data_IF_164399155009
#
_entry.id   IF_164399155009
#
_cell.length_a   1.000
_cell.length_b   1.000
_cell.length_c   1.000
_cell.angle_alpha   90.00
_cell.angle_beta   90.00
_cell.angle_gamma   90.00
#
_symmetry.space_group_name_H-M   'P 1'
#
loop_
_entity.id
_entity.type
_entity.pdbx_description
1 polymer ?
#
# COMPACT_ATOMS: atom_id res chain seq x y z
N UNK A 1 -30.04 -58.35 45.50
CA UNK A 1 -29.15 -57.40 44.65
C UNK A 1 -29.42 -57.41 43.53
N UNK A 2 -29.89 -56.45 42.90
CA UNK A 2 -29.95 -56.31 41.58
C UNK A 2 -28.67 -55.19 40.91
N UNK A 3 -28.24 -56.15 40.38
CA UNK A 3 -26.67 -55.76 39.90
C UNK A 3 -27.31 -54.33 38.61
N UNK A 4 -27.11 -53.17 38.66
CA UNK A 4 -27.76 -51.95 37.78
C UNK A 4 -26.47 -52.33 36.83
N UNK A 5 -27.14 -52.49 35.43
CA UNK A 5 -27.27 -52.74 34.15
C UNK A 5 -26.29 -51.41 33.72
N UNK A 6 -24.75 -51.35 33.44
CA UNK A 6 -23.87 -50.23 32.88
C UNK A 6 -24.97 -49.51 31.52
N UNK A 7 -25.14 -48.66 31.78
CA UNK A 7 -25.43 -47.93 30.41
C UNK A 7 -24.11 -47.48 29.33
N UNK A 8 -24.19 -48.81 28.39
CA UNK A 8 -23.16 -49.01 27.47
C UNK A 8 -23.66 -47.71 26.40
N UNK A 9 -22.58 -46.93 26.44
CA UNK A 9 -22.42 -45.73 25.81
C UNK A 9 -22.28 -45.80 24.03
N UNK A 10 -21.67 -46.79 23.39
CA UNK A 10 -21.99 -47.03 22.18
C UNK A 10 -23.43 -48.16 21.72
N UNK A 11 -24.99 -48.45 22.83
CA UNK A 11 -25.79 -48.78 22.66
C UNK A 11 -26.96 -48.13 22.53
N UNK A 12 -26.40 -46.66 23.00
CA UNK A 12 -27.62 -45.29 22.35
C UNK A 12 -28.29 -45.58 20.97
N UNK A 13 -29.45 -44.96 20.59
CA UNK A 13 -29.64 -44.57 19.19
C UNK A 13 -29.59 -43.61 18.69
N UNK A 14 -28.72 -43.83 17.74
CA UNK A 14 -28.12 -43.39 16.62
C UNK A 14 -28.95 -42.27 15.74
N UNK A 15 -30.00 -41.69 16.37
CA UNK A 15 -31.30 -40.94 16.34
C UNK A 15 -31.06 -39.22 15.88
N UNK A 16 -29.85 -38.85 16.41
CA UNK A 16 -29.45 -37.51 16.90
C UNK A 16 -29.06 -36.89 15.65
N UNK A 17 -29.14 -35.54 15.38
CA UNK A 17 -28.85 -34.76 13.94
C UNK A 17 -28.14 -33.59 14.64
N UNK A 18 -27.56 -32.89 13.76
CA UNK A 18 -26.50 -31.82 13.93
C UNK A 18 -26.90 -30.42 12.54
N UNK A 19 -28.16 -29.46 12.63
CA UNK A 19 -27.65 -28.46 11.53
C UNK A 19 -26.88 -27.43 11.57
N UNK A 20 -26.00 -26.95 11.04
CA UNK A 20 -24.73 -25.79 11.33
C UNK A 20 -25.07 -25.57 10.27
N UNK A 21 -24.93 -24.02 10.13
CA UNK A 21 -24.71 -22.61 9.41
C UNK A 21 -24.05 -21.99 9.83
N UNK A 22 -22.85 -21.66 9.07
CA UNK A 22 -21.47 -20.93 8.90
C UNK A 22 -21.79 -19.25 8.23
N UNK A 23 -21.55 -18.31 8.58
CA UNK A 23 -22.13 -17.03 8.39
C UNK A 23 -20.82 -16.16 8.79
N UNK A 24 -20.68 -15.05 7.76
CA UNK A 24 -20.06 -14.36 8.32
C UNK A 24 -21.11 -12.93 9.05
N UNK A 25 -19.96 -11.58 9.73
CA UNK A 25 -20.49 -10.63 10.69
C UNK A 25 -21.73 -10.25 10.00
N UNK A 26 -22.06 -9.91 8.31
CA UNK A 26 -23.41 -9.14 7.77
C UNK A 26 -23.99 -10.59 7.34
N UNK A 27 -24.00 -11.51 7.97
CA UNK A 27 -25.41 -12.74 7.68
C UNK A 27 -24.88 -13.21 5.98
N UNK A 28 -23.83 -12.84 5.41
CA UNK A 28 -23.59 -13.85 3.88
C UNK A 28 -22.82 -15.35 4.47
N UNK A 29 -23.41 -16.16 4.04
CA UNK A 29 -22.81 -17.36 4.04
C UNK A 29 -21.79 -17.89 3.59
N UNK A 30 -20.52 -18.59 4.35
CA UNK A 30 -19.29 -18.86 3.67
C UNK A 30 -19.15 -19.50 2.41
N UNK A 31 -18.47 -20.21 1.83
CA UNK A 31 -18.40 -20.76 0.44
C UNK A 31 -18.36 -22.34 1.24
N UNK A 32 -18.34 -23.49 -0.19
CA UNK A 32 -17.72 -24.42 0.43
C UNK A 32 -16.67 -25.07 1.48
N UNK A 33 -16.72 -25.81 2.45
CA UNK A 33 -15.12 -25.82 3.28
C UNK A 33 -15.59 -27.57 3.74
N UNK A 34 -14.62 -27.89 3.25
CA UNK A 34 -14.41 -28.91 3.88
C UNK A 34 -13.75 -29.37 5.18
N UNK A 35 -13.91 -30.39 6.23
CA UNK A 35 -13.68 -30.93 7.55
C UNK A 35 -13.97 -31.79 8.16
N UNK A 36 -13.85 -31.97 9.11
CA UNK A 36 -14.19 -33.16 10.27
C UNK A 36 -15.09 -32.84 10.94
N UNK A 37 -16.32 -33.52 11.21
CA UNK A 37 -17.17 -33.61 12.91
C UNK A 37 -16.88 -34.45 13.78
N UNK A 38 -16.10 -34.36 14.62
CA UNK A 38 -16.35 -35.49 15.75
C UNK A 38 -17.36 -35.54 16.91
N UNK A 39 -17.62 -36.82 16.76
CA UNK A 39 -18.72 -36.92 17.63
C UNK A 39 -18.70 -37.21 19.13
N UNK A 40 -19.76 -37.29 20.08
CA UNK A 40 -19.80 -37.94 21.06
C UNK A 40 -19.17 -39.25 21.60
N UNK A 41 -19.11 -40.20 20.73
CA UNK A 41 -18.30 -41.45 20.69
C UNK A 41 -16.77 -41.06 20.24
N UNK A 42 -16.67 -40.24 19.55
CA UNK A 42 -15.25 -39.70 19.10
C UNK A 42 -14.84 -40.47 17.90
N UNK A 43 -15.72 -40.40 17.57
CA UNK A 43 -16.31 -40.99 15.82
C UNK A 43 -15.66 -39.49 14.97
N UNK A 44 -14.90 -39.28 14.12
CA UNK A 44 -14.71 -38.06 12.92
C UNK A 44 -15.39 -39.04 11.88
N UNK A 45 -16.34 -38.16 11.36
CA UNK A 45 -17.27 -37.65 9.73
C UNK A 45 -16.28 -36.47 9.60
N UNK A 46 -16.26 -37.25 8.17
CA UNK A 46 -15.80 -36.61 6.98
C UNK A 46 -16.80 -35.53 6.20
N UNK A 47 -16.76 -33.86 6.35
CA UNK A 47 -17.80 -33.67 6.43
C UNK A 47 -17.25 -31.91 5.41
N UNK A 48 -18.67 -32.09 4.54
CA UNK A 48 -18.73 -30.55 3.36
C UNK A 48 -19.86 -29.43 4.13
N UNK A 49 -19.18 -28.22 3.99
CA UNK A 49 -20.68 -27.40 4.25
C UNK A 49 -20.34 -26.62 3.26
N UNK A 50 -21.93 -27.10 2.36
CA UNK A 50 -21.83 -26.51 1.05
C UNK A 50 -22.60 -25.14 1.39
N UNK A 51 -21.96 -24.02 0.75
CA UNK A 51 -22.13 -22.59 0.95
C UNK A 51 -22.49 -22.36 2.81
N UNK A 52 -22.02 -23.24 3.57
CA UNK A 52 -21.62 -22.52 4.99
C UNK A 52 -22.56 -23.45 5.32
N UNK A 53 -24.07 -24.23 5.00
CA UNK A 53 -24.78 -25.32 5.31
C UNK A 53 -24.15 -26.58 5.59
N UNK A 54 -24.30 -27.27 6.67
CA UNK A 54 -24.47 -28.74 7.20
C UNK A 54 -25.54 -29.18 7.18
N UNK A 55 -25.72 -30.48 7.17
CA UNK A 55 -27.07 -31.10 8.20
C UNK A 55 -26.29 -32.76 8.08
N UNK A 56 -25.96 -32.86 9.35
CA UNK A 56 -25.71 -34.15 9.80
C UNK A 56 -26.35 -35.04 10.71
N UNK A 57 -27.00 -36.03 10.36
CA UNK A 57 -27.74 -37.39 11.10
C UNK A 57 -27.32 -38.28 11.16
N UNK A 58 -27.76 -39.32 12.08
CA UNK A 58 -27.58 -40.46 12.59
C UNK A 58 -26.34 -40.31 13.60
N UNK A 59 -26.32 -39.23 14.37
CA UNK A 59 -25.36 -39.20 15.46
C UNK A 59 -25.84 -39.94 16.56
N UNK A 60 -24.85 -40.20 17.45
CA UNK A 60 -25.39 -40.45 18.88
C UNK A 60 -25.39 -38.98 19.86
N UNK A 61 -26.27 -39.03 21.20
CA UNK A 61 -26.78 -37.70 22.07
C UNK A 61 -25.62 -37.45 22.55
N UNK A 62 -24.89 -36.28 22.55
CA UNK A 62 -24.02 -35.77 23.22
C UNK A 62 -23.12 -34.80 22.78
N UNK A 63 -21.85 -34.06 23.01
CA UNK A 63 -21.42 -32.86 22.33
C UNK A 63 -20.50 -33.49 21.04
N UNK A 64 -20.89 -32.17 20.34
CA UNK A 64 -19.60 -32.25 18.82
C UNK A 64 -19.08 -31.42 18.15
N UNK A 65 -17.97 -31.59 17.80
CA UNK A 65 -16.92 -30.73 17.78
C UNK A 65 -15.96 -30.77 15.78
N UNK A 66 -16.83 -29.37 15.44
CA UNK A 66 -16.33 -29.34 13.92
C UNK A 66 -15.36 -28.86 14.14
N UNK A 67 -14.39 -28.96 13.12
CA UNK A 67 -12.92 -28.71 12.67
C UNK A 67 -12.72 -28.68 11.05
N UNK A 68 -12.64 -27.14 10.75
CA UNK A 68 -12.69 -27.11 9.33
C UNK A 68 -10.88 -26.70 8.87
N UNK A 69 -10.74 -27.58 7.42
CA UNK A 69 -9.87 -27.04 6.80
C UNK A 69 -9.00 -26.11 7.01
N UNK A 70 -7.89 -25.54 7.53
CA UNK A 70 -7.74 -24.32 8.12
C UNK A 70 -7.67 -23.20 6.93
N UNK A 71 -6.56 -24.00 5.99
CA UNK A 71 -6.29 -22.82 4.55
C UNK A 71 -7.51 -22.53 4.17
N UNK A 72 -8.08 -23.33 3.94
CA UNK A 72 -9.37 -22.89 3.11
C UNK A 72 -10.56 -21.89 4.10
N UNK A 73 -10.70 -22.18 5.21
CA UNK A 73 -11.11 -21.43 6.28
C UNK A 73 -10.79 -20.12 6.14
N UNK A 74 -9.18 -19.86 6.21
CA UNK A 74 -8.41 -18.24 6.00
C UNK A 74 -8.85 -17.62 4.76
N UNK A 75 -8.47 -18.83 3.97
CA UNK A 75 -9.07 -18.00 2.34
C UNK A 75 -10.44 -17.11 2.28
N UNK A 76 -11.42 -18.55 2.51
CA UNK A 76 -12.84 -17.60 2.49
C UNK A 76 -12.92 -16.65 3.42
N UNK A 77 -11.92 -15.98 4.37
CA UNK A 77 -12.54 -15.51 5.73
C UNK A 77 -12.02 -14.25 5.17
N UNK A 78 -10.98 -13.83 4.32
CA UNK A 78 -11.19 -12.98 3.85
C UNK A 78 -11.99 -12.11 2.61
N UNK A 79 -12.68 -12.95 2.59
CA UNK A 79 -13.63 -12.43 1.41
C UNK A 79 -14.45 -11.61 1.94
N UNK A 80 -14.65 -11.88 3.03
CA UNK A 80 -15.90 -11.07 4.37
C UNK A 80 -15.36 -10.14 4.89
N UNK A 81 -16.40 -9.27 5.16
CA UNK A 81 -16.13 -8.02 5.80
C UNK A 81 -16.54 -7.83 7.45
N UNK A 82 -16.06 -6.98 8.24
CA UNK A 82 -16.20 -7.12 9.57
C UNK A 82 -17.58 -5.82 9.29
N UNK A 83 -18.57 -6.02 10.02
CA UNK A 83 -20.15 -5.42 10.33
C UNK A 83 -19.57 -3.85 10.57
N UNK A 84 -19.95 -3.27 10.35
CA UNK A 84 -20.09 -1.45 10.53
C UNK A 84 -20.64 -1.47 11.83
N UNK A 85 -19.71 -0.54 13.09
CA UNK A 85 -20.19 0.02 14.21
C UNK A 85 -20.98 1.32 13.98
N UNK A 86 -22.29 1.15 14.15
CA UNK A 86 -22.96 0.22 15.48
C UNK A 86 -23.70 -0.47 15.44
N UNK A 87 -23.85 -1.46 14.52
CA UNK A 87 -24.82 -2.29 13.92
C UNK A 87 -25.47 -3.75 14.42
N UNK A 88 -26.33 -3.62 14.51
CA UNK A 88 -26.75 -5.20 15.03
C UNK A 88 -26.56 -6.25 14.49
N UNK A 89 -26.35 -7.42 15.29
CA UNK A 89 -25.83 -8.67 14.11
C UNK A 89 -27.35 -8.81 13.44
N UNK A 90 -27.21 -8.86 12.13
CA UNK A 90 -28.15 -9.32 11.09
C UNK A 90 -28.31 -10.95 11.20
N UNK A 91 -26.89 -11.25 11.73
CA UNK A 91 -27.13 -12.60 11.76
C UNK A 91 -27.38 -13.29 12.89
N UNK A 92 -27.58 -12.61 14.09
CA UNK A 92 -28.42 -12.87 15.09
C UNK A 92 -30.03 -12.53 15.27
N UNK A 93 -30.08 -11.74 14.26
CA UNK A 93 -31.45 -11.57 14.36
C UNK A 93 -32.14 -12.20 12.98
N UNK A 94 -31.30 -13.31 12.08
CA UNK A 94 -31.87 -13.72 11.37
C UNK A 94 -32.51 -15.17 12.34
N UNK A 95 -31.15 -15.72 13.22
CA UNK A 95 -31.35 -16.93 14.02
C UNK A 95 -32.30 -16.45 14.77
N UNK A 96 -32.95 -15.23 15.61
CA UNK A 96 -34.27 -15.21 16.31
C UNK A 96 -35.43 -15.39 15.85
N UNK A 97 -35.47 -14.87 14.55
CA UNK A 97 -36.61 -14.85 14.03
C UNK A 97 -36.73 -16.32 12.98
N UNK A 98 -36.21 -17.18 12.71
CA UNK A 98 -36.21 -18.31 12.06
C UNK A 98 -36.18 -19.69 12.84
N UNK A 99 -36.35 -20.91 12.14
CA UNK A 99 -36.03 -22.21 12.81
C UNK A 99 -35.39 -22.65 11.61
N UNK A 100 -34.98 -23.62 12.97
CA UNK A 100 -34.18 -24.63 12.10
C UNK A 100 -34.46 -25.98 11.31
N UNK A 101 -33.64 -27.22 10.93
CA UNK A 101 -34.24 -27.97 10.92
C UNK A 101 -34.96 -28.85 11.75
N UNK A 102 -36.27 -29.39 11.55
CA UNK A 102 -37.31 -30.07 12.09
C UNK A 102 -38.19 -29.55 13.24
N UNK A 103 -37.77 -27.63 12.75
CA UNK A 103 -39.07 -26.81 13.11
C UNK A 103 -38.24 -26.11 14.69
N UNK A 104 -36.75 -26.58 15.05
CA UNK A 104 -36.23 -26.53 16.19
C UNK A 104 -35.39 -25.00 16.06
N UNK A 105 -35.51 -24.31 17.65
CA UNK A 105 -35.02 -23.09 18.14
C UNK A 105 -33.53 -23.16 17.48
N UNK A 106 -33.19 -22.35 16.69
CA UNK A 106 -31.48 -21.98 16.56
C UNK A 106 -30.93 -21.46 17.63
N UNK A 107 -29.65 -22.04 17.48
CA UNK A 107 -28.60 -21.80 18.59
C UNK A 107 -27.70 -20.85 18.15
N UNK A 108 -27.87 -19.44 18.05
CA UNK A 108 -27.05 -18.59 17.31
C UNK A 108 -25.28 -18.37 18.94
N UNK A 109 -24.47 -18.55 17.87
CA UNK A 109 -22.97 -18.44 19.33
C UNK A 109 -21.65 -17.28 17.85
N UNK A 110 -21.59 -16.68 18.64
CA UNK A 110 -20.52 -15.90 17.70
C UNK A 110 -19.55 -16.31 17.93
N UNK A 111 -18.57 -16.56 17.02
CA UNK A 111 -17.31 -17.48 17.27
C UNK A 111 -16.22 -16.68 16.54
N UNK A 112 -14.99 -17.49 16.60
CA UNK A 112 -13.83 -17.17 16.23
C UNK A 112 -13.29 -18.21 15.18
N UNK A 113 -12.60 -17.96 13.98
CA UNK A 113 -11.99 -18.99 13.44
C UNK A 113 -11.08 -20.07 13.91
N UNK A 114 -11.17 -19.36 15.01
CA UNK A 114 -10.04 -20.31 16.01
C UNK A 114 -10.91 -21.45 16.70
N UNK A 115 -12.22 -21.34 16.59
CA UNK A 115 -13.56 -21.76 17.09
C UNK A 115 -13.14 -23.56 16.44
N UNK A 116 -12.88 -23.60 15.32
CA UNK A 116 -13.37 -24.08 14.73
C UNK A 116 -11.89 -24.59 13.55
N UNK A 117 -11.04 -24.00 12.86
CA UNK A 117 -9.68 -24.25 12.25
C UNK A 117 -9.13 -25.72 12.98
N UNK A 118 -8.92 -26.73 12.04
CA UNK A 118 -8.28 -28.15 12.24
C UNK A 118 -7.01 -28.02 12.73
N UNK A 119 -6.40 -27.38 12.22
CA UNK A 119 -5.14 -26.49 12.75
C UNK A 119 -4.70 -25.22 12.80
N UNK A 120 -3.98 -24.69 14.29
CA UNK A 120 -3.64 -23.59 14.61
C UNK A 120 -2.82 -23.17 13.52
N UNK A 121 -3.15 -21.77 12.75
CA UNK A 121 -1.81 -21.69 11.84
C UNK A 121 -0.80 -20.87 12.67
N UNK A 122 0.45 -21.07 12.08
CA UNK A 122 1.71 -20.56 12.88
C UNK A 122 1.47 -18.66 13.23
N UNK A 123 0.93 -17.99 12.58
CA UNK A 123 0.45 -16.66 12.60
C UNK A 123 -1.00 -16.00 12.49
N UNK A 124 -1.15 -15.44 13.62
CA UNK A 124 -3.17 -15.49 13.38
C UNK A 124 -2.79 -14.10 14.95
N UNK A 125 -3.51 -12.76 14.41
CA UNK A 125 -3.87 -12.39 15.66
C UNK A 125 -5.02 -12.77 17.17
N UNK A 126 -4.47 -12.90 17.95
CA UNK A 126 -5.26 -13.19 19.32
C UNK A 126 -6.32 -13.09 19.57
N UNK A 127 -7.32 -12.03 18.38
CA UNK A 127 -8.67 -11.94 18.56
C UNK A 127 -9.21 -13.13 17.62
N UNK A 128 -8.49 -13.66 17.08
CA UNK A 128 -9.21 -14.87 16.30
C UNK A 128 -8.81 -16.12 17.31
N UNK A 129 -8.05 -16.03 18.11
CA UNK A 129 -8.18 -17.66 18.42
C UNK A 129 -9.32 -18.34 19.20
N UNK A 130 -9.37 -19.17 19.59
CA UNK A 130 -10.67 -19.66 19.90
C UNK A 130 -11.33 -19.34 21.54
N UNK A 131 -12.47 -19.03 21.40
CA UNK A 131 -13.38 -18.22 22.82
C UNK A 131 -13.00 -16.60 22.72
N UNK A 132 -12.23 -16.25 21.92
CA UNK A 132 -12.20 -14.85 21.65
C UNK A 132 -12.84 -13.73 21.43
N UNK A 133 -14.22 -14.44 21.17
CA UNK A 133 -15.63 -13.95 21.21
C UNK A 133 -16.06 -13.66 23.05
N UNK A 134 -15.91 -13.92 23.79
CA UNK A 134 -15.84 -14.51 24.93
C UNK A 134 -16.75 -15.47 25.50
N UNK A 135 -17.05 -16.80 24.88
CA UNK A 135 -17.00 -17.90 25.06
C UNK A 135 -16.90 -18.85 24.08
N UNK A 136 -16.46 -19.88 24.17
CA UNK A 136 -16.16 -20.88 23.31
C UNK A 136 -17.06 -21.57 22.48
N UNK A 137 -17.25 -22.07 21.30
CA UNK A 137 -17.96 -22.96 21.19
C UNK A 137 -18.34 -24.28 21.47
N UNK A 138 -19.67 -24.50 21.87
CA UNK A 138 -20.19 -25.88 22.41
C UNK A 138 -21.32 -25.99 21.09
N UNK A 139 -20.67 -27.07 20.83
CA UNK A 139 -22.16 -27.79 19.82
C UNK A 139 -22.48 -29.23 20.47
N UNK A 140 -24.06 -29.21 20.99
CA UNK A 140 -24.13 -30.87 21.15
C UNK A 140 -25.30 -31.31 19.70
N UNK A 141 -25.67 -32.53 19.64
CA UNK A 141 -26.34 -33.36 18.28
C UNK A 141 -28.12 -32.68 19.40
N UNK A 142 -28.96 -33.40 18.43
CA UNK A 142 -30.10 -32.58 18.13
C UNK A 142 -30.48 -31.10 18.27
N UNK A 143 -29.80 -30.34 17.48
CA UNK A 143 -29.63 -28.60 17.24
C UNK A 143 -29.48 -28.20 16.31
N UNK A 144 -29.76 -27.03 16.04
CA UNK A 144 -29.33 -25.67 14.79
C UNK A 144 -28.56 -24.49 15.25
N UNK A 145 -27.47 -25.20 14.62
CA UNK A 145 -26.51 -23.83 15.27
C UNK A 145 -26.53 -22.61 14.42
N UNK A 146 -26.39 -21.46 14.43
CA UNK A 146 -25.87 -20.02 13.87
C UNK A 146 -24.63 -19.80 13.96
N UNK A 147 -23.82 -19.72 13.14
CA UNK A 147 -22.32 -19.61 14.07
C UNK A 147 -21.64 -18.18 12.96
N UNK A 148 -21.90 -17.23 13.51
CA UNK A 148 -21.36 -16.12 13.29
C UNK A 148 -20.04 -15.73 13.39
N UNK A 149 -19.23 -16.03 12.30
CA UNK A 149 -17.35 -16.12 12.51
C UNK A 149 -17.28 -14.75 12.65
N UNK A 150 -16.30 -14.04 13.45
CA UNK A 150 -15.22 -12.77 13.37
C UNK A 150 -14.80 -12.32 12.25
N UNK A 151 -14.69 -11.63 11.48
CA UNK A 151 -13.94 -10.96 10.32
C UNK A 151 -13.11 -10.60 10.40
N UNK A 152 -11.75 -11.27 9.99
CA UNK A 152 -11.04 -10.23 9.69
C UNK A 152 -10.39 -8.74 9.66
N UNK A 153 -9.55 -7.92 10.47
CA UNK A 153 -9.60 -6.56 9.72
C UNK A 153 -9.30 -6.30 8.72
N UNK A 154 -9.53 -5.26 7.89
CA UNK A 154 -9.38 -4.82 6.76
C UNK A 154 -8.72 -3.54 6.63
N UNK A 155 -7.89 -2.77 5.97
CA UNK A 155 -7.34 -1.74 5.60
C UNK A 155 -8.53 -1.48 4.63
N UNK A 156 -8.62 0.21 4.61
CA UNK A 156 -9.10 1.35 3.82
C UNK A 156 -8.66 1.83 2.85
N UNK A 157 -8.41 0.87 1.72
CA UNK A 157 -7.51 1.30 0.26
C UNK A 157 -8.07 2.46 -0.64
N UNK A 158 -7.20 3.00 -0.91
CA UNK A 158 -6.37 3.28 -1.37
C UNK A 158 -5.45 4.56 -0.03
N UNK A 159 -4.48 4.18 0.49
CA UNK A 159 -3.87 5.09 1.51
C UNK A 159 -2.52 5.74 1.69
N UNK A 160 -2.61 7.11 1.51
CA UNK A 160 -0.89 7.34 1.64
C UNK A 160 0.04 7.08 2.59
N UNK A 161 0.72 6.25 2.51
CA UNK A 161 2.15 5.63 3.02
C UNK A 161 3.30 6.27 3.43
N UNK A 162 3.99 7.41 2.76
CA UNK A 162 4.53 8.57 2.48
C UNK A 162 4.78 9.71 2.15
N UNK A 163 4.70 10.72 2.62
CA UNK A 163 4.82 11.69 1.54
C UNK A 163 6.22 12.78 2.36
N UNK A 164 7.08 13.38 1.33
CA UNK A 164 8.22 13.68 1.64
C UNK A 164 7.98 15.06 1.97
N UNK A 165 8.58 15.72 3.10
CA UNK A 165 8.63 17.12 3.84
C UNK A 165 8.58 18.05 2.71
N UNK A 166 9.00 18.36 1.51
CA UNK A 166 8.77 19.28 0.76
C UNK A 166 7.30 18.85 -0.08
N UNK A 167 6.19 19.80 -0.48
CA UNK A 167 5.18 19.49 -0.23
C UNK A 167 4.86 19.31 -2.35
N UNK A 168 4.16 18.68 -2.87
CA UNK A 168 4.14 18.76 -3.98
C UNK A 168 2.66 19.87 -4.72
N UNK A 169 3.08 20.42 -6.05
CA UNK A 169 3.18 21.50 -6.57
C UNK A 169 3.27 22.88 -5.88
N UNK A 170 4.47 22.71 -5.42
CA UNK A 170 5.35 24.08 -4.21
C UNK A 170 5.59 25.10 -5.90
N UNK A 171 4.57 25.67 -5.94
CA UNK A 171 5.20 26.64 -7.30
C UNK A 171 6.00 28.19 -6.64
N UNK A 172 6.04 28.37 -5.00
CA UNK A 172 6.77 29.02 -4.34
C UNK A 172 8.20 28.66 -3.91
N UNK A 173 8.27 27.64 -4.24
CA UNK A 173 9.59 27.15 -4.55
C UNK A 173 10.60 28.61 -5.18
N UNK A 174 12.03 28.37 -4.58
CA UNK A 174 12.64 29.71 -5.76
C UNK A 174 13.22 29.40 -6.72
N UNK A 175 13.24 28.31 -7.38
CA UNK A 175 14.02 27.57 -8.76
C UNK A 175 12.49 27.73 -9.68
N UNK A 176 10.78 27.70 -9.12
CA UNK A 176 10.09 28.17 -9.35
C UNK A 176 9.62 29.45 -9.91
N UNK A 177 10.61 30.66 -9.20
CA UNK A 177 10.24 31.88 -9.26
C UNK A 177 10.64 32.53 -10.85
N UNK A 178 10.27 33.34 -11.40
CA UNK A 178 10.86 33.66 -13.21
C UNK A 178 10.26 35.21 -12.80
N UNK A 179 11.22 36.05 -13.62
CA UNK A 179 11.17 37.90 -14.15
C UNK A 179 11.33 38.47 -12.75
N UNK A 180 11.77 38.28 -11.46
CA UNK A 180 11.82 38.70 -10.14
C UNK A 180 12.54 39.46 -10.01
N UNK A 181 14.12 39.13 -10.85
CA UNK A 181 15.46 39.56 -10.20
C UNK A 181 15.75 40.83 -11.53
N UNK A 182 16.32 42.09 -10.88
CA UNK A 182 17.26 43.14 -11.84
C UNK A 182 18.26 42.76 -12.10
N UNK A 183 18.88 43.03 -13.84
CA UNK A 183 20.69 42.89 -13.73
C UNK A 183 21.46 43.23 -12.89
N UNK A 184 21.28 44.23 -11.94
CA UNK A 184 22.19 44.63 -10.70
C UNK A 184 21.89 43.32 -9.93
N UNK A 185 21.14 42.98 -9.37
CA UNK A 185 20.62 41.87 -8.80
C UNK A 185 21.24 40.43 -9.00
N UNK A 186 21.22 40.11 -10.29
CA UNK A 186 22.28 38.58 -10.87
C UNK A 186 23.28 39.16 -10.72
N UNK A 187 24.12 40.20 -11.63
CA UNK A 187 25.37 40.63 -11.46
C UNK A 187 26.42 40.48 -10.35
N UNK A 188 25.55 40.59 -9.02
CA UNK A 188 26.41 40.30 -7.50
C UNK A 188 26.38 39.15 -7.15
N UNK A 189 25.44 38.00 -8.23
CA UNK A 189 25.68 36.67 -7.64
C UNK A 189 26.73 35.67 -8.02
N UNK A 190 27.11 34.98 -7.83
CA UNK A 190 27.99 33.97 -8.05
C UNK A 190 29.91 34.13 -7.09
N UNK A 191 30.29 32.97 -6.95
CA UNK A 191 31.71 33.05 -6.70
C UNK A 191 32.41 34.26 -7.73
N UNK A 192 33.15 35.27 -7.34
CA UNK A 192 33.92 35.69 -8.33
C UNK A 192 33.00 36.99 -8.96
N UNK A 193 31.47 36.73 -8.84
CA UNK A 193 30.86 37.49 -9.56
C UNK A 193 30.90 37.60 -11.47
N UNK A 194 30.53 36.11 -11.98
CA UNK A 194 30.76 36.00 -13.11
C UNK A 194 29.99 36.35 -13.83
N UNK A 195 28.59 36.66 -13.94
CA UNK A 195 28.02 37.82 -14.18
C UNK A 195 28.29 39.16 -14.38
N UNK A 196 29.05 39.64 -13.42
CA UNK A 196 29.41 41.16 -13.58
C UNK A 196 30.85 41.02 -15.02
N UNK A 197 31.81 40.10 -14.90
CA UNK A 197 32.87 39.97 -15.69
C UNK A 197 31.89 39.73 -17.14
N UNK A 198 30.54 39.33 -17.65
CA UNK A 198 30.00 38.62 -18.94
C UNK A 198 28.99 39.17 -19.13
N UNK A 199 29.03 40.40 -18.67
CA UNK A 199 27.74 41.58 -18.67
C UNK A 199 26.65 41.62 -19.73
N UNK A 200 28.07 41.30 -21.09
CA UNK A 200 27.18 41.11 -22.58
C UNK A 200 26.16 39.92 -22.36
N UNK A 201 26.21 39.25 -21.64
CA UNK A 201 25.53 37.79 -21.82
C UNK A 201 23.44 38.25 -21.46
N UNK A 202 23.79 39.47 -20.43
CA UNK A 202 22.24 40.06 -20.69
C UNK A 202 21.95 40.24 -21.80
N UNK A 203 22.98 40.88 -22.88
CA UNK A 203 21.78 41.88 -24.02
C UNK A 203 21.98 40.89 -25.20
N UNK A 204 22.26 39.79 -24.97
CA UNK A 204 22.16 38.54 -26.02
C UNK A 204 20.52 38.40 -26.15
N UNK A 205 20.00 38.40 -27.42
CA UNK A 205 18.60 37.68 -27.52
C UNK A 205 18.58 36.50 -26.96
N UNK A 206 17.07 36.17 -26.46
CA UNK A 206 16.46 34.95 -25.83
C UNK A 206 17.10 33.71 -26.78
N UNK A 207 16.93 33.73 -28.10
CA UNK A 207 17.23 33.07 -28.89
C UNK A 207 18.85 32.19 -28.73
N UNK A 208 19.87 33.09 -28.92
CA UNK A 208 20.94 32.73 -28.16
C UNK A 208 21.21 31.68 -27.31
N UNK A 209 20.47 32.54 -25.69
CA UNK A 209 20.58 31.85 -24.83
C UNK A 209 19.74 30.50 -24.77
N UNK A 210 19.09 30.15 -25.73
CA UNK A 210 18.03 28.70 -25.52
C UNK A 210 18.94 28.08 -26.92
N UNK A 211 19.71 28.71 -27.75
CA UNK A 211 20.96 27.99 -28.68
C UNK A 211 21.91 27.01 -27.71
N UNK A 212 22.08 28.09 -27.10
CA UNK A 212 23.20 27.71 -26.17
C UNK A 212 22.59 26.19 -25.47
N UNK A 213 21.80 26.33 -24.46
CA UNK A 213 20.59 25.64 -23.31
C UNK A 213 20.50 24.48 -24.70
N UNK A 214 20.46 24.49 -26.01
CA UNK A 214 20.30 23.18 -26.48
C UNK A 214 21.78 22.47 -26.92
N UNK A 215 22.67 22.93 -27.48
CA UNK A 215 23.90 23.04 -27.68
C UNK A 215 24.07 22.04 -26.42
N UNK A 216 24.44 22.24 -25.23
CA UNK A 216 25.03 21.79 -24.01
C UNK A 216 23.79 20.33 -24.02
N UNK A 217 22.87 20.78 -24.18
CA UNK A 217 21.75 19.79 -23.84
C UNK A 217 21.98 18.27 -24.93
N UNK A 218 22.65 18.43 -26.06
CA UNK A 218 22.69 17.70 -27.11
C UNK A 218 24.25 17.08 -26.52
N UNK A 219 25.05 17.88 -26.32
CA UNK A 219 26.26 17.21 -25.74
C UNK A 219 26.14 16.42 -24.07
N UNK A 220 24.83 16.05 -23.97
CA UNK A 220 24.69 14.90 -22.32
C UNK A 220 23.93 14.35 -23.18
N UNK A 221 22.96 14.50 -23.86
CA UNK A 221 21.12 14.07 -24.12
C UNK A 221 21.67 12.55 -25.39
N UNK A 222 22.14 12.14 -25.09
CA UNK A 222 22.21 10.15 -25.58
C UNK A 222 21.13 9.10 -25.09
N UNK A 223 20.89 8.67 -26.23
CA UNK A 223 19.81 7.35 -25.56
C UNK A 223 18.57 7.76 -25.83
N UNK A 224 17.94 6.85 -25.25
CA UNK A 224 16.35 6.46 -25.25
C UNK A 224 15.56 8.07 -24.60
N UNK A 225 16.11 8.48 -23.60
CA UNK A 225 15.68 9.74 -22.98
C UNK A 225 16.34 11.02 -23.64
N UNK A 226 17.22 10.61 -24.56
CA UNK A 226 17.69 12.26 -25.20
C UNK A 226 16.59 13.59 -25.57
N UNK A 227 15.43 12.92 -26.63
CA UNK A 227 13.95 13.53 -26.88
C UNK A 227 13.38 14.05 -25.80
N UNK A 228 13.80 13.70 -24.57
CA UNK A 228 12.87 14.71 -22.95
C UNK A 228 13.28 15.73 -22.85
N UNK A 229 14.87 15.67 -22.89
CA UNK A 229 15.48 17.17 -22.52
C UNK A 229 15.05 18.15 -23.79
N UNK A 230 14.94 17.90 -25.15
CA UNK A 230 14.85 18.71 -26.09
C UNK A 230 13.19 19.12 -25.74
N UNK A 231 11.98 18.54 -25.61
CA UNK A 231 10.63 18.62 -25.22
C UNK A 231 10.69 19.72 -24.09
N UNK A 232 11.79 19.44 -23.10
CA UNK A 232 11.88 20.37 -21.85
C UNK A 232 12.22 21.76 -22.30
N UNK A 233 13.15 21.98 -23.33
CA UNK A 233 13.65 23.07 -23.66
C UNK A 233 12.83 23.67 -24.63
N UNK A 234 11.88 22.96 -25.33
CA UNK A 234 10.80 23.91 -25.74
C UNK A 234 9.74 24.03 -25.55
N UNK A 235 9.23 23.47 -24.20
CA UNK A 235 8.31 24.27 -23.22
C UNK A 235 8.88 25.48 -22.48
N UNK A 236 9.97 25.46 -22.34
CA UNK A 236 10.16 26.48 -21.24
C UNK A 236 10.50 27.77 -22.64
N UNK A 237 11.08 27.23 -23.46
CA UNK A 237 10.79 28.61 -24.88
C UNK A 237 9.32 28.93 -25.09
N UNK A 238 9.15 28.27 -25.19
CA UNK A 238 7.20 28.60 -25.39
C UNK A 238 6.76 29.28 -23.98
N UNK A 239 7.14 29.28 -22.94
CA UNK A 239 6.83 30.01 -21.77
C UNK A 239 5.33 29.36 -21.19
N UNK A 240 5.37 28.57 -21.23
CA UNK A 240 3.95 27.75 -20.72
C UNK A 240 3.95 27.81 -18.82
N UNK A 241 4.81 27.01 -18.65
CA UNK A 241 5.02 27.21 -17.00
C UNK A 241 3.93 25.76 -16.52
N UNK A 242 3.66 26.02 -15.42
CA UNK A 242 2.51 25.09 -15.14
C UNK A 242 3.36 23.52 -15.46
N UNK A 243 2.32 22.58 -15.38
CA UNK A 243 3.07 20.74 -15.28
C UNK A 243 3.50 20.63 -16.51
N UNK A 244 4.78 19.49 -16.48
CA UNK A 244 4.93 18.53 -17.48
C UNK A 244 4.65 17.28 -17.11
N UNK A 245 4.22 16.71 -18.13
CA UNK A 245 4.08 15.25 -17.68
C UNK A 245 4.51 14.49 -18.92
N UNK A 246 4.84 13.08 -19.08
CA UNK A 246 5.55 12.51 -20.37
C UNK A 246 5.88 10.99 -19.89
N UNK A 247 5.43 10.01 -20.95
CA UNK A 247 5.14 9.13 -20.77
C UNK A 247 6.84 8.33 -20.56
N UNK A 248 8.09 9.26 -21.26
CA UNK A 248 9.22 8.59 -21.00
C UNK A 248 9.80 9.03 -19.65
N UNK A 249 9.72 10.18 -19.13
CA UNK A 249 9.39 10.53 -17.65
C UNK A 249 9.05 9.46 -16.46
N UNK A 250 7.79 8.81 -16.85
CA UNK A 250 7.41 8.02 -16.04
C UNK A 250 8.10 6.67 -16.15
N UNK A 251 8.86 6.25 -17.41
CA UNK A 251 9.68 5.02 -17.68
C UNK A 251 10.42 5.12 -17.09
N UNK A 252 11.41 6.41 -17.23
CA UNK A 252 12.66 6.79 -16.32
C UNK A 252 12.51 6.63 -14.91
N UNK A 253 11.61 7.33 -14.29
CA UNK A 253 11.62 7.13 -13.15
C UNK A 253 11.38 5.70 -11.98
N UNK A 254 10.32 4.93 -13.08
CA UNK A 254 10.06 3.56 -12.60
C UNK A 254 11.16 2.53 -13.01
N UNK A 255 11.86 2.67 -13.69
CA UNK A 255 13.12 1.90 -14.20
C UNK A 255 14.42 2.07 -13.40
N UNK A 256 14.30 3.09 -12.66
CA UNK A 256 16.07 3.95 -11.63
C UNK A 256 15.97 2.23 -10.27
N UNK A 257 16.94 2.47 -10.22
CA UNK A 257 17.60 1.81 -9.12
C UNK A 257 16.95 2.12 -8.28
N UNK A 258 17.14 3.30 -7.65
CA UNK A 258 16.54 4.19 -6.44
C UNK A 258 15.14 4.09 -5.65
N UNK A 259 14.66 3.87 -7.19
CA UNK A 259 12.98 3.30 -7.01
C UNK A 259 12.81 1.97 -6.71
N UNK A 260 14.05 1.32 -7.27
CA UNK A 260 13.75 -0.50 -6.81
C UNK A 260 14.05 -0.38 -5.02
N UNK A 261 15.00 0.41 -4.45
CA UNK A 261 15.34 0.81 -2.94
C UNK A 261 14.29 0.98 -2.04
N UNK A 262 13.52 2.10 -2.76
CA UNK A 262 12.30 2.44 -2.31
C UNK A 262 11.28 1.23 -2.19
N UNK A 263 11.14 0.97 -3.19
CA UNK A 263 10.12 -0.75 -3.30
C UNK A 263 10.53 -1.62 -2.48
N UNK A 264 11.98 -1.99 -1.84
CA UNK A 264 12.21 -2.77 -1.21
C UNK A 264 12.33 -2.52 0.69
N UNK A 265 12.11 -0.91 0.35
CA UNK A 265 12.10 -0.14 2.29
C UNK A 265 10.58 -0.40 2.29
N UNK A 266 9.80 -0.32 1.35
CA UNK A 266 8.22 -0.35 1.84
C UNK A 266 7.98 -2.01 1.78
N UNK A 267 8.07 -2.64 1.16
CA UNK A 267 8.55 -4.31 1.48
C UNK A 267 8.65 -4.75 3.06
N UNK A 268 9.76 -4.14 3.35
CA UNK A 268 10.30 -4.16 4.87
C UNK A 268 9.43 -3.86 5.67
N UNK A 269 8.90 -2.31 5.43
CA UNK A 269 7.97 -1.80 6.43
C UNK A 269 6.69 -2.61 6.28
N UNK A 270 6.28 -3.23 5.58
CA UNK A 270 5.06 -3.48 5.34
C UNK A 270 5.49 -5.44 6.07
N UNK A 271 6.10 -5.85 5.83
CA UNK A 271 6.52 -6.96 6.68
C UNK A 271 6.65 -7.34 8.31
N UNK A 272 7.54 -5.92 8.64
CA UNK A 272 7.89 -5.74 9.98
C UNK A 272 6.84 -5.59 10.87
N UNK A 273 5.59 -4.53 10.09
CA UNK A 273 4.78 -4.39 11.05
C UNK A 273 3.70 -5.86 10.96
N UNK A 274 3.24 -6.56 9.94
CA UNK A 274 2.65 -7.87 9.69
C UNK A 274 3.21 -9.08 10.48
N UNK A 275 4.43 -8.59 11.04
CA UNK A 275 4.81 -9.62 11.93
C UNK A 275 4.55 -9.47 13.29
N UNK A 276 4.96 -7.89 13.38
CA UNK A 276 4.28 -7.36 14.60
C UNK A 276 3.14 -7.08 15.25
N UNK A 277 1.83 -7.50 13.94
CA UNK A 277 0.53 -7.94 14.33
C UNK A 277 -0.16 -9.09 13.90
N UNK A 278 0.80 -10.20 14.13
CA UNK A 278 0.54 -11.16 13.32
C UNK A 278 -0.57 -11.40 12.11
N UNK A 279 -0.07 -11.04 11.08
CA UNK A 279 -0.77 -11.04 9.78
C UNK A 279 -1.53 -10.17 9.53
N UNK A 280 -2.10 -9.00 10.80
CA UNK A 280 -3.19 -8.19 10.19
C UNK A 280 -2.98 -7.00 10.43
N UNK A 281 -3.54 -5.71 9.76
CA UNK A 281 -3.31 -4.24 9.87
C UNK A 281 -4.36 -3.75 9.82
N UNK A 282 -4.70 -2.51 10.53
CA UNK A 282 -5.75 -1.71 10.72
C UNK A 282 -4.97 -0.35 10.42
N UNK A 283 -6.39 0.94 9.99
CA UNK A 283 -5.55 1.82 9.81
C UNK A 283 -4.99 3.44 10.82
N UNK A 284 -4.68 2.48 11.61
CA UNK A 284 -3.59 2.99 12.56
C UNK A 284 -2.12 2.36 12.23
N UNK A 285 -2.25 1.43 12.30
CA UNK A 285 -0.85 0.72 11.78
C UNK A 285 -0.20 1.20 10.40
N UNK A 286 -1.18 2.01 9.33
CA UNK A 286 -0.09 2.37 8.44
C UNK A 286 0.57 3.82 9.01
N UNK A 287 0.19 4.71 10.22
CA UNK A 287 1.20 5.58 10.83
C UNK A 287 2.60 5.03 11.52
N UNK A 288 2.32 3.77 11.77
CA UNK A 288 3.90 3.31 11.86
C UNK A 288 4.50 2.30 10.88
N UNK A 289 3.95 2.38 9.61
CA UNK A 289 4.62 2.01 8.34
C UNK A 289 5.04 3.60 8.02
N UNK A 290 4.37 4.55 8.04
CA UNK A 290 4.77 5.90 7.68
C UNK A 290 5.55 6.36 8.49
N UNK A 291 5.98 6.43 9.64
CA UNK A 291 7.24 6.57 10.56
C UNK A 291 8.66 5.65 10.37
N UNK A 292 8.21 4.84 9.98
CA UNK A 292 9.46 3.51 9.75
C UNK A 292 9.93 4.92 8.47
N UNK A 293 8.82 4.40 7.30
CA UNK A 293 9.61 5.28 6.20
C UNK A 293 10.07 6.83 6.43
N UNK A 294 9.41 7.43 7.05
CA UNK A 294 9.68 9.15 7.26
C UNK A 294 11.48 9.05 7.92
N UNK A 295 11.37 8.37 9.20
CA UNK A 295 12.55 8.99 10.14
C UNK A 295 12.37 7.81 10.89
N UNK A 296 12.29 6.17 10.52
CA UNK A 296 12.78 5.14 11.27
C UNK A 296 13.76 4.45 10.27
N UNK A 297 13.75 3.17 10.74
CA UNK A 297 15.18 2.24 10.60
C UNK A 297 14.83 1.81 8.65
N UNK A 298 14.13 2.19 7.95
CA UNK A 298 13.08 2.02 7.02
C UNK A 298 13.45 3.82 6.22
N UNK A 299 13.54 4.47 6.71
CA UNK A 299 13.54 6.11 6.27
C UNK A 299 14.52 6.52 4.61
N UNK A 300 13.07 6.76 4.04
CA UNK A 300 13.34 6.91 2.25
C UNK A 300 14.42 8.57 2.22
N UNK A 301 14.77 8.56 1.91
CA UNK A 301 16.04 9.91 1.93
C UNK A 301 15.79 10.47 0.20
N UNK A 302 15.36 11.70 0.22
CA UNK A 302 15.16 12.21 -0.88
C UNK A 302 16.08 13.10 -1.27
N UNK A 303 17.24 13.13 -1.74
CA UNK A 303 18.21 14.05 -2.74
C UNK A 303 18.19 13.91 -4.14
N UNK A 304 17.37 12.31 -4.66
CA UNK A 304 17.70 11.72 -5.58
C UNK A 304 18.31 10.17 -5.45
N UNK A 305 17.93 9.85 -3.87
CA UNK A 305 18.11 8.64 -3.22
C UNK A 305 19.50 7.82 -3.57
N UNK A 306 20.79 8.83 -3.05
CA UNK A 306 21.95 8.59 -2.59
C UNK A 306 23.04 7.44 -2.74
N UNK A 307 23.82 7.56 -4.12
CA UNK A 307 25.02 6.96 -4.78
C UNK A 307 25.03 8.53 -5.90
N UNK A 308 26.24 8.26 -6.03
CA UNK A 308 26.93 9.07 -7.22
C UNK A 308 26.55 8.92 -8.78
N UNK A 309 26.80 10.03 -8.94
CA UNK A 309 26.59 10.74 -10.20
C UNK A 309 26.08 9.90 -11.43
N UNK A 310 25.03 8.90 -11.30
CA UNK A 310 24.44 8.51 -12.55
C UNK A 310 23.16 8.98 -12.94
N UNK A 311 23.41 10.20 -13.59
CA UNK A 311 22.07 10.58 -13.63
C UNK A 311 21.86 10.55 -15.02
N UNK A 312 20.44 9.43 -15.47
CA UNK A 312 19.89 9.20 -15.92
C UNK A 312 20.56 9.31 -17.53
N UNK A 313 21.39 8.19 -18.01
CA UNK A 313 21.43 8.66 -19.57
C UNK A 313 20.74 9.66 -20.28
N UNK A 314 21.11 10.93 -20.65
CA UNK A 314 20.65 12.23 -21.32
C UNK A 314 19.97 12.73 -19.89
N UNK A 315 19.39 12.96 -19.12
CA UNK A 315 18.35 13.40 -18.18
C UNK A 315 18.73 14.44 -17.11
N UNK A 316 20.00 14.79 -17.07
CA UNK A 316 20.61 15.47 -15.96
C UNK A 316 20.41 17.06 -16.00
N UNK A 317 20.12 17.39 -17.10
CA UNK A 317 19.72 18.66 -17.19
C UNK A 317 18.33 18.70 -16.99
N UNK A 318 17.75 17.56 -16.60
CA UNK A 318 15.61 17.48 -16.74
C UNK A 318 15.14 16.92 -15.13
N UNK A 319 16.14 16.69 -14.96
CA UNK A 319 15.45 16.01 -13.50
C UNK A 319 16.87 15.76 -12.11
N UNK A 320 17.31 17.03 -12.03
CA UNK A 320 18.26 17.16 -11.24
C UNK A 320 18.33 16.52 -9.81
N UNK A 321 17.09 16.04 -9.01
CA UNK A 321 16.93 15.85 -8.19
C UNK A 321 15.45 15.71 -7.83
N UNK A 322 14.83 14.94 -6.99
CA UNK A 322 13.35 14.48 -6.57
C UNK A 322 12.77 15.73 -5.85
N UNK A 323 11.97 16.55 -5.87
CA UNK A 323 11.66 17.95 -5.14
C UNK A 323 10.62 17.00 -4.15
N UNK A 324 9.36 16.46 -4.59
CA UNK A 324 8.37 15.64 -4.29
C UNK A 324 8.45 14.45 -4.03
N UNK A 325 8.04 13.72 -3.16
CA UNK A 325 7.35 12.44 -3.45
C UNK A 325 6.14 11.94 -2.50
N UNK A 326 4.84 10.99 -2.85
CA UNK A 326 4.33 11.01 -2.73
C UNK A 326 4.18 9.18 -2.82
N UNK A 327 3.99 8.63 -2.02
CA UNK A 327 3.89 7.07 -2.23
C UNK A 327 1.99 6.78 -1.58
N UNK A 328 1.20 5.58 -2.73
CA UNK A 328 -0.04 5.93 -1.98
C UNK A 328 -0.12 3.43 -2.26
N UNK A 329 -0.20 3.44 -1.09
CA UNK A 329 -0.88 2.01 -1.19
C UNK A 329 -1.95 1.60 -1.96
N UNK A 330 -2.12 1.09 -3.27
CA UNK A 330 -3.57 0.96 -3.86
C UNK A 330 -4.06 -0.49 -3.38
N UNK A 331 -3.47 -1.32 -3.02
CA UNK A 331 -3.72 -2.50 -2.85
C UNK A 331 -2.61 -3.56 -2.21
N UNK A 332 -3.20 -4.76 -1.09
CA UNK A 332 -2.55 -5.16 -0.33
C UNK A 332 -3.19 -6.56 -0.22
N UNK A 333 -2.82 -7.89 -0.32
CA UNK A 333 -3.32 -9.15 -0.29
C UNK A 333 -2.74 -9.68 0.50
N UNK A 334 -3.10 -10.49 1.83
CA UNK A 334 -2.44 -11.10 2.34
C UNK A 334 -2.36 -12.41 2.53
N UNK A 335 -1.16 -13.38 2.67
CA UNK A 335 -1.46 -14.69 2.48
C UNK A 335 -1.03 -15.29 4.41
N UNK A 336 -2.15 -15.47 5.03
CA UNK A 336 -1.89 -15.53 6.61
C UNK A 336 -1.17 -17.23 6.72
N UNK A 337 -1.44 -18.17 5.45
CA UNK A 337 -0.92 -19.21 5.78
C UNK A 337 0.22 -19.40 5.48
N UNK A 338 0.83 -19.13 3.94
CA UNK A 338 2.06 -18.71 3.38
C UNK A 338 2.88 -17.68 4.10
N UNK A 339 2.26 -16.90 4.84
CA UNK A 339 2.67 -15.54 5.21
C UNK A 339 3.29 -14.87 4.76
N UNK A 340 2.69 -14.42 3.57
CA UNK A 340 3.50 -13.66 2.28
C UNK A 340 2.09 -12.10 2.10
N UNK A 341 3.00 -11.67 1.63
CA UNK A 341 1.59 -10.38 0.73
C UNK A 341 2.37 -9.74 -0.47
N UNK A 342 1.02 -9.18 -0.93
CA UNK A 342 2.00 -8.95 -2.50
C UNK A 342 0.79 -7.35 -2.55
N UNK A 343 1.04 -6.29 -2.78
CA UNK A 343 0.13 -5.29 -3.46
C UNK A 343 1.10 -4.56 -4.15
N UNK A 344 0.00 -3.26 -4.29
CA UNK A 344 0.66 -2.23 -5.58
C UNK A 344 0.81 -1.03 -4.83
N UNK A 345 1.68 -0.28 -5.00
CA UNK A 345 1.76 1.15 -4.58
C UNK A 345 2.19 2.07 -6.10
N UNK A 346 1.52 3.07 -6.14
CA UNK A 346 1.72 4.26 -6.90
C UNK A 346 2.48 5.45 -6.30
N UNK A 347 3.47 5.75 -7.38
CA UNK A 347 4.98 6.45 -6.69
C UNK A 347 3.90 7.77 -7.79
N UNK A 348 4.28 9.05 -7.25
CA UNK A 348 4.22 10.47 -7.28
C UNK A 348 5.25 11.57 -7.53
N UNK A 349 5.90 11.54 -8.17
CA UNK A 349 7.37 12.01 -7.86
C UNK A 349 7.03 13.73 -8.82
N UNK A 350 7.61 14.98 -8.21
CA UNK A 350 8.13 15.93 -8.82
C UNK A 350 9.26 16.13 -8.71
N UNK A 351 10.15 17.28 -9.34
CA UNK A 351 10.99 17.76 -9.60
C UNK A 351 10.51 19.53 -10.46
N UNK A 352 11.79 20.01 -10.00
CA UNK A 352 11.30 21.87 -10.68
C UNK A 352 12.20 21.88 -12.03
N UNK A 353 11.86 22.33 -12.75
CA UNK A 353 12.44 22.41 -14.40
C UNK A 353 12.74 24.00 -13.91
N UNK A 354 13.77 24.26 -13.27
CA UNK A 354 14.33 25.84 -12.82
C UNK A 354 15.43 25.61 -12.24
N UNK A 355 16.13 27.42 -11.63
CA UNK A 355 17.26 27.22 -10.79
C UNK A 355 16.98 28.01 -9.80
N UNK A 356 17.45 27.34 -8.66
CA UNK A 356 17.62 28.56 -7.57
C UNK A 356 18.61 29.57 -7.51
N UNK A 357 18.77 30.38 -6.71
CA UNK A 357 19.58 31.57 -6.45
C UNK A 357 21.01 30.68 -6.33
N UNK A 358 20.76 29.39 -5.28
CA UNK A 358 21.80 28.99 -4.66
C UNK A 358 22.71 28.11 -5.83
N UNK A 359 21.98 27.49 -6.77
CA UNK A 359 22.73 26.67 -8.16
C UNK A 359 23.55 27.61 -8.86
N UNK A 360 23.82 29.12 -8.60
CA UNK A 360 24.49 30.31 -9.17
C UNK A 360 25.21 30.71 -8.19
N UNK A 361 24.88 30.45 -7.08
CA UNK A 361 25.97 31.49 -6.24
C UNK A 361 26.69 30.56 -4.39
N UNK A 362 26.21 29.33 -5.31
CA UNK A 362 26.96 27.98 -3.80
C UNK A 362 27.69 27.57 -4.75
N UNK A 363 28.10 26.64 -3.98
CA UNK A 363 29.95 26.03 -4.02
C UNK A 363 29.90 24.97 -4.87
N UNK A 364 28.63 25.46 -5.75
CA UNK A 364 28.83 23.89 -6.91
C UNK A 364 29.21 24.55 -8.26
N UNK A 365 30.08 25.67 -8.44
CA UNK A 365 30.16 26.22 -9.54
C UNK A 365 29.93 26.50 -11.12
N UNK A 366 28.21 25.95 -10.90
CA UNK A 366 27.82 26.10 -11.91
C UNK A 366 27.69 27.22 -12.93
N UNK A 367 27.84 28.28 -11.65
CA UNK A 367 27.60 29.87 -12.73
C UNK A 367 29.09 29.79 -13.99
N UNK A 368 30.29 29.11 -13.43
CA UNK A 368 31.39 29.15 -14.46
C UNK A 368 30.80 28.08 -16.08
N UNK A 369 29.71 27.62 -15.75
CA UNK A 369 29.04 26.96 -17.19
C UNK A 369 28.06 27.94 -17.66
N UNK A 370 27.97 28.01 -19.09
CA UNK A 370 27.91 29.02 -20.10
C UNK A 370 25.75 28.44 -20.06
N UNK A 371 25.77 27.20 -19.84
CA UNK A 371 24.32 26.78 -20.01
C UNK A 371 23.71 27.39 -18.49
N UNK A 372 24.31 27.34 -17.39
CA UNK A 372 23.58 27.36 -15.89
C UNK A 372 22.98 29.29 -16.16
N UNK A 373 23.80 29.97 -17.01
CA UNK A 373 23.64 31.25 -16.55
C UNK A 373 22.70 31.36 -17.73
N UNK A 374 22.81 31.22 -18.74
CA UNK A 374 21.91 31.56 -19.71
C UNK A 374 20.52 30.70 -19.19
N UNK A 375 20.42 29.62 -18.77
CA UNK A 375 19.30 29.33 -17.95
C UNK A 375 18.65 30.50 -16.81
N UNK A 376 19.59 30.59 -15.79
CA UNK A 376 19.33 31.72 -14.74
C UNK A 376 18.73 33.32 -15.27
N UNK A 377 19.88 33.35 -16.66
CA UNK A 377 19.12 34.98 -17.06
C UNK A 377 17.69 34.58 -18.04
N UNK A 378 17.58 34.01 -18.38
CA UNK A 378 16.13 33.52 -19.47
C UNK A 378 14.90 33.60 -18.11
N UNK A 379 15.15 32.65 -16.67
CA UNK A 379 14.37 32.63 -15.68
C UNK A 379 14.11 34.17 -15.03
N UNK A 380 15.45 34.13 -14.37
CA UNK A 380 14.84 35.25 -13.46
C UNK A 380 14.92 36.37 -13.82
N UNK A 381 16.04 36.91 -14.50
CA UNK A 381 15.59 38.64 -15.42
C UNK A 381 14.72 38.85 -15.85
N UNK A 382 14.31 40.36 -15.37
CA UNK A 382 13.19 40.42 -15.86
C UNK A 382 13.07 41.13 -16.99
N UNK A 383 13.89 41.49 -17.69
CA UNK A 383 14.10 41.60 -19.12
C UNK A 383 13.48 40.20 -20.12
N UNK A 384 13.51 38.92 -19.25
CA UNK A 384 13.25 38.01 -20.07
C UNK A 384 11.50 36.96 -19.40
N UNK A 385 12.33 37.04 -18.44
CA UNK A 385 11.02 36.21 -17.44
C UNK A 385 10.49 34.64 -17.62
N UNK A 386 10.92 33.98 -18.57
CA UNK A 386 10.67 32.45 -18.64
C UNK A 386 10.10 31.81 -17.72
N UNK A 387 8.89 31.40 -17.75
CA UNK A 387 8.35 30.29 -17.02
C UNK A 387 9.46 29.10 -16.74
N UNK A 388 9.43 28.56 -15.56
CA UNK A 388 9.48 27.59 -14.75
C UNK A 388 8.63 26.43 -14.87
N UNK A 389 8.62 25.23 -14.85
CA UNK A 389 7.42 24.07 -14.54
C UNK A 389 8.05 23.11 -14.18
N UNK A 390 7.04 22.46 -13.07
CA UNK A 390 7.23 20.94 -12.71
C UNK A 390 7.06 19.99 -13.35
N UNK A 391 8.00 19.00 -13.37
CA UNK A 391 7.93 17.69 -13.84
C UNK A 391 7.35 16.92 -12.70
N UNK A 392 6.09 16.35 -13.51
CA UNK A 392 5.44 15.09 -12.56
C UNK A 392 5.85 13.67 -13.41
N UNK A 393 6.13 12.41 -12.79
CA UNK A 393 6.60 11.48 -12.77
C UNK A 393 5.74 10.49 -12.01
N UNK A 394 4.66 9.65 -12.98
CA UNK A 394 3.76 9.01 -12.54
C UNK A 394 3.90 7.16 -12.60
N UNK A 395 4.13 6.44 -11.75
CA UNK A 395 3.81 5.26 -11.92
C UNK A 395 3.32 4.36 -11.07
N UNK A 396 3.66 2.90 -11.43
CA UNK A 396 2.98 2.32 -10.04
C UNK A 396 4.16 0.47 -10.32
N UNK A 397 4.42 0.09 -8.87
CA UNK A 397 5.59 -1.05 -8.31
C UNK A 397 4.28 -1.57 -7.49
N UNK A 398 4.73 -2.95 -8.09
CA UNK A 398 4.50 -4.45 -7.61
C UNK A 398 5.28 -4.07 -6.23
N UNK A 399 4.74 -4.32 -5.13
CA UNK A 399 5.63 -4.83 -3.43
C UNK A 399 5.12 -5.73 -2.92
N UNK A 400 5.83 -6.99 -2.88
CA UNK A 400 6.04 -8.13 -2.11
C UNK A 400 6.88 -8.42 -0.92
N UNK A 401 6.31 -9.58 -0.05
CA UNK A 401 7.64 -9.54 0.77
C UNK A 401 7.16 -11.03 1.92
N UNK A 402 7.57 -11.48 2.55
CA UNK A 402 7.24 -12.63 3.65
C UNK A 402 7.39 -12.16 5.27
N UNK A 403 6.54 -12.65 6.00
CA UNK A 403 6.74 -11.79 7.45
C UNK A 403 6.92 -13.12 8.57
N UNK A 404 7.57 -14.07 8.25
CA UNK A 404 7.57 -15.32 8.84
C UNK A 404 8.36 -15.00 10.36
#
# INVERSE_FOLDING_TARGET
>A
MTAKINQCRDCQPKDQWIEIRLVDEMNQPFGSLSGKLKDSSGVEHQVTLSGGYLLLTDLPAGPVELKIETSALLNEAKKHKPRPSPQTSPAKEYADKHKGYEKSKIKYQFITMGDVWQLEPGMVSDRHKAGQTGKLLRMVSNNSYFLEVRALTQLHLPLVIFQSQKPMDDIKADDMQSGDMSRNQIMNLGMFKPFSKLDYEFDLPASDHFANFRLFASSVSWGEYGSLTKMMIDRFEQNVGGKFTHPLLDKAAKSHQNTDAVVDKISDAISAELKKKSGELEDNDIKKIWNSLATGKNSIHLPGFDTTPDWFNGLGITVHGIWSLQLTLQNLSIDLVNRTFNGVVSFKAQDHFGLNVDDVSGDKYFEFLRLFRSWFILQRYKGFGYKPFITEMNHTRKISGDFR
#
